data_IF_932450121793
#
_entry.id   IF_932450121793
#
_cell.length_a   1.000
_cell.length_b   1.000
_cell.length_c   1.000
_cell.angle_alpha   90.00
_cell.angle_beta   90.00
_cell.angle_gamma   90.00
#
_symmetry.space_group_name_H-M   'P 1'
#
loop_
_entity.id
_entity.type
_entity.pdbx_description
1 polymer ?
#
# COMPACT_ATOMS: atom_id res chain seq x y z
N UNK A 1 -55.71 -35.07 -1.56
CA UNK A 1 -54.38 -35.10 -0.71
C UNK A 1 -53.58 -34.24 -1.66
N UNK A 2 -53.59 -32.71 -2.26
CA UNK A 2 -52.42 -32.14 -3.14
C UNK A 2 -50.87 -31.86 -2.17
N UNK A 3 -49.71 -32.81 -2.88
CA UNK A 3 -48.93 -32.66 -2.30
C UNK A 3 -47.77 -31.23 -2.63
N UNK A 4 -47.88 -30.64 -1.38
CA UNK A 4 -46.92 -29.06 -1.87
C UNK A 4 -45.38 -29.77 -2.00
N UNK A 5 -44.93 -29.06 -2.93
CA UNK A 5 -43.82 -28.72 -3.76
C UNK A 5 -42.67 -28.14 -2.67
N UNK A 6 -41.64 -28.10 -1.93
CA UNK A 6 -41.18 -26.72 -1.14
C UNK A 6 -40.57 -26.00 -1.80
N UNK A 7 -40.86 -24.77 -1.75
CA UNK A 7 -39.80 -23.29 -2.46
C UNK A 7 -38.46 -23.85 -2.51
N UNK A 8 -38.22 -23.57 -4.22
CA UNK A 8 -36.60 -23.11 -4.61
C UNK A 8 -36.13 -22.66 -3.34
N UNK A 9 -34.98 -22.78 -2.68
CA UNK A 9 -34.28 -22.35 -2.07
C UNK A 9 -33.02 -21.36 -3.04
N UNK A 10 -33.08 -19.90 -3.45
CA UNK A 10 -32.01 -20.07 -4.12
C UNK A 10 -30.41 -19.79 -4.06
N UNK A 11 -29.90 -20.68 -4.84
CA UNK A 11 -28.28 -20.98 -4.19
C UNK A 11 -27.72 -19.56 -4.29
N UNK A 12 -27.53 -19.88 -2.78
CA UNK A 12 -26.01 -18.87 -2.45
C UNK A 12 -25.31 -19.27 -3.55
N UNK A 13 -24.83 -18.69 -4.28
CA UNK A 13 -23.28 -18.23 -5.30
C UNK A 13 -22.20 -18.32 -4.23
N UNK A 14 -21.23 -19.06 -4.39
CA UNK A 14 -20.20 -19.00 -3.59
C UNK A 14 -19.38 -17.32 -3.48
N UNK A 15 -19.13 -17.45 -2.13
CA UNK A 15 -19.59 -15.65 -1.45
C UNK A 15 -17.64 -15.99 -2.06
N UNK A 16 -17.69 -14.21 -2.46
CA UNK A 16 -16.56 -13.80 -2.50
C UNK A 16 -15.89 -13.58 -1.52
N UNK A 17 -15.02 -14.52 -1.65
CA UNK A 17 -13.57 -14.24 -0.92
C UNK A 17 -12.79 -13.29 -0.51
N UNK A 18 -12.98 -12.99 1.07
CA UNK A 18 -12.66 -11.39 1.47
C UNK A 18 -11.47 -10.82 1.03
N UNK A 19 -10.58 -9.72 0.76
CA UNK A 19 -9.94 -9.00 0.33
C UNK A 19 -8.72 -9.39 0.94
N UNK A 20 -7.77 -9.71 1.21
CA UNK A 20 -6.72 -10.08 2.16
C UNK A 20 -5.79 -8.93 2.03
N UNK A 21 -5.73 -8.48 3.70
CA UNK A 21 -5.29 -7.12 4.06
C UNK A 21 -3.36 -7.14 3.75
N UNK A 22 -3.28 -5.78 3.53
CA UNK A 22 -1.50 -5.56 4.00
C UNK A 22 -1.30 -4.67 4.86
N UNK A 23 -0.40 -5.63 5.84
CA UNK A 23 -0.20 -5.13 7.34
C UNK A 23 0.60 -4.57 7.09
N UNK A 24 1.05 -3.26 8.26
CA UNK A 24 2.26 -2.99 8.85
C UNK A 24 2.42 -3.55 9.79
N UNK A 25 3.68 -4.18 9.75
CA UNK A 25 4.07 -4.88 11.24
C UNK A 25 4.11 -3.80 12.26
N UNK A 26 4.49 -2.72 12.16
CA UNK A 26 5.35 -1.96 13.40
C UNK A 26 3.99 -1.37 13.97
N UNK A 27 2.66 -0.99 13.02
CA UNK A 27 1.52 -0.41 13.56
C UNK A 27 0.38 -1.12 13.98
N UNK A 28 0.21 -2.33 13.28
CA UNK A 28 -0.60 -3.00 13.05
C UNK A 28 -1.71 -2.88 12.21
N UNK A 29 -1.79 -1.80 11.18
CA UNK A 29 -2.65 -0.62 10.36
C UNK A 29 -2.51 -1.83 9.35
N UNK A 30 -3.64 -1.31 8.41
CA UNK A 30 -3.90 -2.13 7.25
C UNK A 30 -3.58 -1.22 6.11
N UNK A 31 -3.03 -1.16 5.33
CA UNK A 31 -2.24 -0.15 4.30
C UNK A 31 -2.83 -0.20 3.10
N UNK A 32 -3.02 -1.58 2.58
CA UNK A 32 -3.43 -1.88 1.30
C UNK A 32 -4.62 -3.04 1.28
N UNK A 33 -5.53 -3.39 0.60
CA UNK A 33 -6.07 -4.40 0.83
C UNK A 33 -5.74 -5.13 -1.13
N UNK A 34 -6.12 -6.22 -0.76
CA UNK A 34 -5.54 -7.50 -2.10
C UNK A 34 -6.47 -7.88 -2.49
N UNK A 35 -7.43 -7.89 -3.20
CA UNK A 35 -8.97 -9.03 -3.59
C UNK A 35 -8.08 -10.23 -3.98
N UNK A 36 -9.17 -11.41 -3.58
CA UNK A 36 -8.99 -12.74 -4.15
C UNK A 36 -9.17 -12.74 -5.55
N UNK A 37 -8.35 -12.74 -6.44
CA UNK A 37 -8.63 -13.09 -7.50
C UNK A 37 -8.54 -14.75 -8.20
N UNK A 38 -9.39 -15.40 -8.63
CA UNK A 38 -9.59 -16.86 -9.41
C UNK A 38 -8.82 -16.40 -10.76
N UNK A 39 -7.49 -16.94 -10.88
CA UNK A 39 -6.83 -17.00 -12.28
C UNK A 39 -5.74 -15.76 -12.38
N UNK A 40 -5.14 -16.35 -13.12
CA UNK A 40 -3.83 -15.47 -13.64
C UNK A 40 -3.96 -14.74 -14.59
N UNK A 41 -5.13 -14.27 -15.06
CA UNK A 41 -5.95 -13.24 -15.95
C UNK A 41 -6.17 -11.56 -16.09
N UNK A 42 -5.86 -10.88 -17.03
CA UNK A 42 -6.32 -9.49 -16.50
C UNK A 42 -8.18 -9.30 -16.24
N UNK A 43 -8.53 -10.81 -17.28
CA UNK A 43 -10.54 -10.82 -16.84
C UNK A 43 -10.52 -10.91 -15.64
N UNK A 44 -10.05 -11.75 -14.48
CA UNK A 44 -9.91 -12.39 -12.90
C UNK A 44 -9.89 -11.05 -12.14
N UNK A 45 -8.93 -9.76 -12.73
CA UNK A 45 -8.38 -9.48 -12.00
C UNK A 45 -9.84 -7.78 -12.09
N UNK A 46 -10.15 -7.99 -13.39
CA UNK A 46 -11.59 -7.25 -13.63
C UNK A 46 -12.43 -7.30 -12.36
N UNK A 47 -13.06 -8.34 -12.75
CA UNK A 47 -14.26 -9.04 -11.72
C UNK A 47 -14.22 -8.81 -10.40
N UNK A 48 -13.05 -9.02 -9.93
CA UNK A 48 -12.60 -8.73 -8.48
C UNK A 48 -12.23 -7.36 -8.07
N UNK A 49 -12.86 -5.89 -8.69
CA UNK A 49 -12.62 -4.58 -8.46
C UNK A 49 -13.63 -4.54 -7.73
N UNK A 50 -14.96 -4.37 -8.55
CA UNK A 50 -16.18 -4.16 -7.48
C UNK A 50 -16.15 -4.23 -6.11
N UNK A 51 -15.79 -5.68 -6.37
CA UNK A 51 -15.97 -6.57 -4.82
C UNK A 51 -15.22 -6.09 -3.66
N UNK A 52 -14.14 -5.65 -4.02
CA UNK A 52 -13.42 -4.42 -3.07
C UNK A 52 -13.60 -3.37 -2.82
N UNK A 53 -14.66 -2.33 -3.61
CA UNK A 53 -14.70 -1.25 -3.78
C UNK A 53 -15.96 -1.07 -3.48
N UNK A 54 -16.72 -1.95 -3.66
CA UNK A 54 -18.61 -1.80 -3.17
C UNK A 54 -18.72 -1.68 -1.34
N UNK A 55 -17.56 -2.04 -1.25
CA UNK A 55 -17.61 -1.66 0.42
C UNK A 55 -17.54 -0.63 0.83
N UNK A 56 -17.50 0.16 0.09
CA UNK A 56 -17.27 2.03 0.28
C UNK A 56 -15.63 2.20 0.89
N UNK A 57 -14.90 1.52 0.72
CA UNK A 57 -13.54 1.88 1.69
C UNK A 57 -12.68 2.29 0.76
N UNK A 58 -12.03 3.11 1.31
CA UNK A 58 -10.83 4.19 -0.13
C UNK A 58 -9.88 3.29 0.65
N UNK A 59 -9.02 2.32 1.31
CA UNK A 59 -7.84 1.59 1.13
C UNK A 59 -7.34 1.36 -0.11
N UNK A 60 -5.82 1.65 -0.32
CA UNK A 60 -5.04 1.43 -1.46
C UNK A 60 -5.33 -0.49 -1.96
N UNK A 61 -5.66 -0.41 -3.16
CA UNK A 61 -5.34 -1.43 -3.64
C UNK A 61 -4.35 -1.80 -4.01
N UNK A 62 -3.78 -3.48 -3.91
CA UNK A 62 -2.87 -4.23 -4.20
C UNK A 62 -3.16 -4.96 -5.32
N UNK A 63 -3.15 -4.70 -6.53
CA UNK A 63 -3.83 -5.64 -7.76
C UNK A 63 -2.79 -6.51 -8.59
N UNK A 64 -2.87 -8.23 -8.46
CA UNK A 64 -2.03 -9.11 -9.12
C UNK A 64 -2.22 -8.29 -11.32
N UNK A 65 -0.95 -8.23 -11.54
CA UNK A 65 -1.35 -8.13 -12.64
C UNK A 65 -0.43 -8.83 -13.78
N UNK A 66 -0.69 -9.51 -14.45
CA UNK A 66 0.44 -10.92 -15.63
C UNK A 66 1.20 -9.81 -16.32
N UNK A 67 2.20 -10.37 -16.41
CA UNK A 67 3.46 -9.91 -16.77
C UNK A 67 3.27 -9.35 -18.31
N UNK A 68 2.30 -9.78 -18.70
CA UNK A 68 2.12 -10.13 -20.21
C UNK A 68 0.99 -8.97 -20.23
N UNK A 69 0.33 -8.84 -19.67
CA UNK A 69 0.04 -7.32 -19.78
C UNK A 69 0.41 -5.97 -19.93
N UNK A 70 1.80 -5.94 -18.76
CA UNK A 70 2.40 -5.06 -19.00
C UNK A 70 3.32 -4.92 -20.21
N UNK A 71 3.83 -5.71 -21.10
CA UNK A 71 4.37 -5.77 -22.33
C UNK A 71 3.46 -5.37 -23.47
N UNK A 72 2.43 -5.32 -22.97
CA UNK A 72 0.92 -5.42 -24.12
C UNK A 72 0.68 -3.37 -23.85
N UNK A 73 1.63 -2.59 -23.30
CA UNK A 73 1.62 -1.35 -23.39
C UNK A 73 -0.07 -0.59 -23.13
N UNK A 74 0.06 0.47 -23.33
CA UNK A 74 -1.16 1.19 -23.21
C UNK A 74 -2.61 0.53 -23.03
N UNK A 75 -2.52 0.06 -24.46
CA UNK A 75 -3.81 -0.68 -25.22
C UNK A 75 -4.56 -1.70 -24.31
N UNK A 76 -3.42 -2.78 -23.91
CA UNK A 76 -4.02 -3.74 -23.14
C UNK A 76 -3.97 -3.37 -21.59
N UNK A 77 -3.71 -2.23 -20.86
CA UNK A 77 -3.69 -1.50 -19.84
C UNK A 77 -5.64 -1.12 -19.58
N UNK A 78 -5.70 -0.88 -20.99
CA UNK A 78 -6.96 0.12 -21.04
C UNK A 78 -8.50 -0.52 -20.12
N UNK A 79 -8.67 -1.72 -20.34
CA UNK A 79 -9.33 -2.04 -19.73
C UNK A 79 -9.70 -2.20 -18.16
N UNK A 80 -8.39 -2.16 -17.21
CA UNK A 80 -7.96 -2.00 -16.21
C UNK A 80 -8.24 -0.52 -15.72
N UNK A 81 -7.62 0.49 -16.71
CA UNK A 81 -8.03 1.91 -16.68
C UNK A 81 -9.45 2.25 -16.44
N UNK A 82 -10.20 1.84 -17.27
CA UNK A 82 -11.68 1.65 -17.11
C UNK A 82 -12.65 1.49 -15.88
N UNK A 83 -11.99 0.27 -15.78
CA UNK A 83 -12.76 -0.45 -14.20
C UNK A 83 -12.64 0.16 -13.52
N UNK A 84 -10.96 0.90 -12.84
CA UNK A 84 -10.66 1.44 -11.73
C UNK A 84 -11.54 2.86 -11.87
N UNK A 85 -11.26 2.88 -13.04
CA UNK A 85 -12.14 4.95 -13.36
C UNK A 85 -13.98 4.88 -12.70
N UNK A 86 -14.46 4.25 -13.43
CA UNK A 86 -16.14 2.93 -12.84
C UNK A 86 -16.01 3.09 -11.18
N UNK A 87 -15.04 2.28 -10.65
CA UNK A 87 -15.00 2.14 -9.10
C UNK A 87 -14.26 3.31 -8.32
N UNK A 88 -14.21 4.74 -8.95
CA UNK A 88 -14.34 5.83 -8.20
C UNK A 88 -12.48 5.66 -8.05
N UNK A 89 -11.81 4.83 -8.31
CA UNK A 89 -10.19 4.88 -8.00
C UNK A 89 -9.07 5.72 -8.83
N UNK A 90 -8.17 6.18 -7.97
CA UNK A 90 -7.47 6.65 -8.87
C UNK A 90 -6.15 6.19 -9.11
N UNK A 91 -5.20 6.27 -9.57
CA UNK A 91 -3.27 5.55 -10.24
C UNK A 91 -2.67 5.86 -8.42
N UNK A 92 -2.84 6.60 -7.65
CA UNK A 92 -2.23 6.96 -6.70
C UNK A 92 -2.56 5.59 -5.29
N UNK A 93 -3.83 5.25 -5.84
CA UNK A 93 -4.46 4.61 -4.87
C UNK A 93 -4.12 3.46 -5.08
N UNK A 94 -3.33 2.54 -6.08
CA UNK A 94 -3.32 1.47 -6.83
C UNK A 94 -2.30 1.05 -6.94
N UNK A 95 -1.36 -0.16 -6.29
CA UNK A 95 -0.40 -0.68 -6.84
C UNK A 95 -0.64 -1.98 -7.43
N UNK A 96 0.32 -1.88 -8.74
CA UNK A 96 0.13 -2.88 -9.23
C UNK A 96 1.41 -3.61 -8.94
N UNK A 97 0.94 -5.20 -8.69
CA UNK A 97 1.35 -5.99 -8.18
C UNK A 97 2.12 -7.31 -9.84
N UNK A 98 3.00 -6.76 -10.54
CA UNK A 98 3.57 -7.55 -11.57
C UNK A 98 4.21 -9.02 -11.41
N UNK A 99 3.62 -10.29 -12.01
CA UNK A 99 3.65 -11.73 -11.45
C UNK A 99 3.18 -11.81 -13.20
N UNK A 100 4.14 -13.54 -12.56
CA UNK A 100 4.25 -14.38 -13.84
C UNK A 100 5.84 -14.77 -13.99
N UNK A 101 5.60 -15.27 -15.78
CA UNK A 101 6.95 -15.61 -16.27
C UNK A 101 7.60 -14.50 -16.75
N UNK A 102 8.59 -14.15 -16.33
CA UNK A 102 9.48 -12.61 -16.95
C UNK A 102 10.53 -13.56 -17.95
N UNK A 103 10.92 -15.30 -17.67
CA UNK A 103 11.81 -15.09 -18.76
C UNK A 103 11.76 -15.04 -20.28
N UNK A 104 10.61 -15.54 -20.74
CA UNK A 104 10.57 -15.15 -22.09
C UNK A 104 10.17 -13.59 -22.78
N UNK A 105 10.11 -12.98 -21.85
CA UNK A 105 10.09 -11.59 -22.21
C UNK A 105 11.01 -10.86 -22.15
N UNK A 106 11.10 -9.70 -23.32
CA UNK A 106 12.38 -8.97 -23.70
C UNK A 106 12.29 -8.24 -22.35
N UNK A 107 13.61 -7.80 -21.34
CA UNK A 107 13.81 -6.79 -20.39
C UNK A 107 13.31 -5.45 -21.14
N UNK A 108 14.04 -4.90 -21.94
CA UNK A 108 13.61 -3.48 -22.67
C UNK A 108 12.26 -3.39 -22.83
N UNK A 109 11.30 -4.34 -23.01
CA UNK A 109 9.42 -3.97 -23.64
C UNK A 109 8.91 -4.05 -21.62
N UNK A 110 9.69 -4.75 -20.88
CA UNK A 110 9.31 -5.05 -19.72
C UNK A 110 9.09 -2.89 -18.58
N UNK A 111 10.86 -2.99 -18.94
CA UNK A 111 11.32 -2.03 -18.32
C UNK A 111 10.51 -0.78 -18.58
N UNK A 112 10.07 -0.67 -20.00
CA UNK A 112 9.39 0.59 -20.89
C UNK A 112 7.71 0.27 -20.55
N UNK A 113 7.54 -0.69 -20.27
CA UNK A 113 5.74 -0.78 -19.65
C UNK A 113 5.98 -0.64 -18.35
N UNK A 114 6.63 -0.72 -16.97
CA UNK A 114 6.96 -0.49 -16.64
C UNK A 114 6.95 0.94 -15.83
N UNK A 115 7.57 1.79 -16.94
CA UNK A 115 7.55 3.49 -16.74
C UNK A 115 6.36 3.75 -17.36
N UNK A 116 5.69 3.07 -18.20
CA UNK A 116 4.64 3.36 -18.64
C UNK A 116 3.20 3.34 -17.56
N UNK A 117 3.14 2.41 -16.82
CA UNK A 117 2.19 2.45 -15.67
C UNK A 117 2.50 3.17 -14.71
N UNK A 118 4.04 3.66 -14.10
CA UNK A 118 4.32 4.79 -13.69
C UNK A 118 4.13 6.05 -14.18
N UNK A 119 4.20 6.20 -15.06
CA UNK A 119 3.58 7.58 -15.72
C UNK A 119 2.12 8.10 -15.66
N UNK A 120 1.39 7.29 -15.42
CA UNK A 120 0.15 7.30 -15.31
C UNK A 120 -0.57 7.59 -13.67
N UNK A 121 0.90 7.30 -13.01
CA UNK A 121 0.77 7.41 -11.50
C UNK A 121 0.51 6.09 -10.82
N UNK A 122 0.80 4.84 -11.19
CA UNK A 122 0.53 3.95 -10.54
C UNK A 122 1.66 3.39 -9.67
N UNK A 123 1.64 2.53 -8.59
CA UNK A 123 2.73 2.27 -7.80
C UNK A 123 2.60 1.11 -8.27
N UNK A 124 4.07 0.90 -8.85
CA UNK A 124 4.67 -0.57 -9.18
C UNK A 124 5.23 -2.12 -7.88
N UNK A 125 4.59 -3.25 -7.89
CA UNK A 125 5.15 -4.29 -7.13
C UNK A 125 5.64 -5.05 -7.95
N UNK A 126 6.68 -6.28 -7.92
CA UNK A 126 7.18 -7.52 -8.52
C UNK A 126 6.99 -8.42 -7.35
N UNK A 127 6.66 -9.44 -7.93
CA UNK A 127 6.02 -10.34 -7.12
C UNK A 127 6.61 -11.49 -7.15
N UNK A 128 6.78 -12.99 -6.54
CA UNK A 128 7.26 -14.45 -6.53
C UNK A 128 8.57 -13.98 -6.32
N UNK A 129 9.13 -13.05 -5.69
CA UNK A 129 10.79 -13.25 -5.48
C UNK A 129 10.91 -14.84 -4.51
N UNK A 130 11.82 -15.27 -5.13
CA UNK A 130 12.68 -16.68 -4.35
C UNK A 130 12.09 -17.72 -4.96
N UNK A 131 11.23 -18.33 -5.77
CA UNK A 131 10.98 -19.38 -6.23
C UNK A 131 10.56 -19.18 -7.69
N UNK A 132 10.15 -17.90 -8.48
CA UNK A 132 9.90 -17.48 -9.51
C UNK A 132 11.22 -17.47 -11.00
N UNK A 133 10.57 -17.11 -12.18
CA UNK A 133 11.55 -16.51 -12.89
C UNK A 133 12.31 -15.45 -12.91
N UNK A 134 12.14 -14.80 -12.08
CA UNK A 134 12.46 -12.78 -11.41
C UNK A 134 13.86 -12.31 -11.71
N UNK A 135 14.41 -12.03 -12.41
CA UNK A 135 16.12 -11.07 -12.25
C UNK A 135 15.63 -10.41 -11.74
N UNK A 136 16.84 -10.67 -10.39
CA UNK A 136 17.10 -10.05 -9.43
C UNK A 136 17.50 -8.46 -9.84
N UNK A 137 17.92 -8.43 -11.21
CA UNK A 137 18.60 -7.06 -11.36
C UNK A 137 17.76 -6.18 -12.06
N UNK A 138 16.78 -6.67 -12.13
CA UNK A 138 15.21 -6.05 -12.51
C UNK A 138 14.59 -5.18 -11.12
N UNK A 139 14.95 -5.57 -10.35
CA UNK A 139 14.92 -4.75 -8.82
C UNK A 139 15.63 -3.54 -9.25
N UNK A 140 16.53 -3.50 -9.39
CA UNK A 140 17.35 -2.19 -9.76
C UNK A 140 16.90 -1.48 -10.32
N UNK A 141 16.85 -2.16 -12.15
CA UNK A 141 16.30 -1.09 -12.96
C UNK A 141 15.10 -0.55 -12.58
N UNK A 142 13.84 -1.62 -12.63
CA UNK A 142 12.22 -1.10 -12.30
C UNK A 142 12.37 -0.59 -11.19
N UNK A 143 13.55 -0.45 -9.84
CA UNK A 143 12.50 0.34 -8.81
C UNK A 143 11.74 -0.06 -8.36
N UNK A 144 10.75 -0.68 -7.94
CA UNK A 144 9.69 -1.01 -8.03
C UNK A 144 9.18 -0.48 -6.54
N UNK A 145 7.85 0.21 -5.99
CA UNK A 145 7.39 0.65 -4.66
C UNK A 145 7.43 -0.70 -4.11
N UNK A 146 7.34 -2.11 -4.23
CA UNK A 146 7.25 -2.85 -3.37
C UNK A 146 7.71 -4.47 -4.04
N UNK A 147 8.51 -5.07 -3.70
CA UNK A 147 8.76 -6.42 -3.92
C UNK A 147 8.02 -7.38 -3.06
N UNK A 148 7.61 -8.23 -3.57
CA UNK A 148 6.66 -9.45 -2.64
C UNK A 148 7.29 -10.95 -3.36
N UNK A 149 7.77 -11.50 -1.46
CA UNK A 149 8.25 -13.20 -1.56
C UNK A 149 7.57 -13.78 -2.63
N UNK A 150 7.86 -14.97 -2.65
CA UNK A 150 6.80 -16.03 -2.85
C UNK A 150 6.00 -16.69 -2.00
N UNK A 151 4.76 -17.10 -1.87
CA UNK A 151 3.96 -17.61 -1.07
C UNK A 151 4.64 -18.87 -0.46
N UNK A 152 5.49 -19.58 -1.79
CA UNK A 152 5.90 -20.98 -2.06
C UNK A 152 7.18 -21.08 -1.33
N UNK A 153 7.84 -19.52 -1.34
CA UNK A 153 9.18 -19.84 -0.40
C UNK A 153 8.41 -19.16 1.22
N UNK A 154 7.92 -18.38 1.83
CA UNK A 154 7.07 -18.68 3.05
C UNK A 154 6.61 -19.39 3.37
N UNK A 155 5.93 -20.70 2.59
CA UNK A 155 5.64 -21.81 3.38
C UNK A 155 6.66 -22.68 3.80
N UNK A 156 7.99 -22.68 3.37
CA UNK A 156 8.60 -23.46 3.77
C UNK A 156 9.49 -22.98 5.48
N UNK A 157 9.42 -21.57 5.62
CA UNK A 157 9.67 -20.62 6.46
C UNK A 157 9.70 -20.69 7.41
N UNK A 158 9.96 -21.09 8.77
CA UNK A 158 11.67 -21.32 8.69
C UNK A 158 11.50 -22.50 9.05
N UNK A 159 10.67 -23.30 8.86
CA UNK A 159 11.19 -24.76 8.89
C UNK A 159 12.36 -25.44 7.89
N UNK A 160 12.57 -24.43 6.79
CA UNK A 160 13.94 -24.96 6.13
C UNK A 160 14.52 -23.78 5.81
N UNK A 161 16.59 -23.91 6.91
CA UNK A 161 16.99 -22.86 7.01
C UNK A 161 17.62 -22.52 5.96
N UNK A 162 17.72 -22.90 4.42
CA UNK A 162 18.39 -22.47 3.15
C UNK A 162 17.19 -21.55 2.46
N UNK A 163 15.94 -21.60 2.80
CA UNK A 163 14.90 -21.29 2.31
C UNK A 163 14.86 -19.54 3.16
N UNK A 164 15.27 -19.98 4.63
CA UNK A 164 15.01 -18.64 5.32
C UNK A 164 16.04 -17.87 4.91
N UNK A 165 17.28 -18.38 4.80
CA UNK A 165 18.46 -17.40 4.40
C UNK A 165 18.52 -16.85 3.29
N UNK A 166 17.91 -17.59 1.73
CA UNK A 166 17.02 -16.93 0.81
C UNK A 166 16.22 -15.94 1.20
N UNK A 167 15.23 -15.79 1.88
CA UNK A 167 14.42 -15.13 1.92
C UNK A 167 14.98 -13.36 3.00
N UNK A 168 15.72 -13.55 4.00
CA UNK A 168 16.54 -12.97 4.63
C UNK A 168 17.40 -11.97 3.82
N UNK A 169 18.58 -12.61 2.44
CA UNK A 169 18.77 -12.63 1.86
C UNK A 169 18.09 -11.49 0.51
N UNK A 170 17.52 -11.87 0.46
CA UNK A 170 15.98 -10.88 -0.64
C UNK A 170 15.63 -9.57 -0.16
N UNK A 171 15.26 -10.11 1.22
CA UNK A 171 14.44 -9.07 1.88
C UNK A 171 16.00 -7.90 2.43
N UNK A 172 17.00 -8.17 2.52
CA UNK A 172 18.01 -7.47 2.41
C UNK A 172 18.52 -6.32 1.07
N UNK A 173 18.07 -7.27 0.21
CA UNK A 173 18.61 -6.92 -0.95
C UNK A 173 17.54 -5.46 -1.54
N UNK A 174 16.14 -5.56 -1.54
CA UNK A 174 15.50 -4.89 -1.39
C UNK A 174 15.54 -3.87 -0.39
N UNK A 175 15.63 -3.48 0.36
CA UNK A 175 16.10 -2.43 1.62
C UNK A 175 17.22 -1.63 0.98
N UNK A 176 18.30 -2.40 0.88
CA UNK A 176 19.38 -1.41 0.19
C UNK A 176 19.07 -0.81 -1.25
N UNK A 177 18.25 -1.15 -1.94
CA UNK A 177 17.48 -0.64 -3.55
C UNK A 177 16.41 0.51 -2.66
N UNK A 178 16.21 0.43 -1.87
CA UNK A 178 15.18 1.48 -1.41
C UNK A 178 13.76 0.57 -1.52
N UNK A 179 13.31 -0.56 -1.87
CA UNK A 179 11.96 -0.77 -2.55
C UNK A 179 11.74 -2.01 -1.22
N UNK A 180 10.74 -1.70 -1.08
CA UNK A 180 9.86 -2.42 0.47
C UNK A 180 9.43 -3.62 0.03
N UNK A 181 9.76 -4.66 1.47
CA UNK A 181 9.38 -5.97 1.29
C UNK A 181 8.25 -6.18 1.66
N UNK A 182 7.66 -7.23 0.93
CA UNK A 182 5.87 -7.98 1.85
C UNK A 182 6.20 -9.32 2.05
N UNK A 183 6.10 -9.98 2.56
CA UNK A 183 6.07 -11.08 2.99
C UNK A 183 4.94 -12.14 2.79
N UNK A 184 4.23 -12.20 2.05
CA UNK A 184 2.84 -13.00 1.80
C UNK A 184 2.41 -14.45 2.67
N UNK A 185 1.36 -14.83 3.02
CA UNK A 185 0.72 -15.85 2.99
C UNK A 185 1.74 -16.23 4.87
N UNK A 186 1.59 -14.76 5.69
CA UNK A 186 2.01 -15.65 6.79
C UNK A 186 0.53 -16.38 7.83
N UNK A 187 1.04 -17.14 8.28
CA UNK A 187 0.16 -18.35 8.81
C UNK A 187 0.60 -18.62 10.29
N UNK A 188 1.69 -18.76 10.76
CA UNK A 188 2.36 -19.32 12.09
C UNK A 188 2.99 -17.48 12.63
N UNK A 189 3.28 -17.74 14.25
CA UNK A 189 4.04 -16.80 14.17
C UNK A 189 5.57 -16.87 14.08
N UNK A 190 5.82 -18.21 14.01
CA UNK A 190 7.63 -18.39 13.80
C UNK A 190 7.59 -17.66 12.23
N UNK A 191 6.63 -17.96 11.62
CA UNK A 191 6.69 -16.66 9.94
C UNK A 191 6.92 -15.38 10.01
N UNK A 192 6.16 -15.01 11.07
CA UNK A 192 6.13 -13.78 11.76
C UNK A 192 7.02 -13.16 12.57
N UNK A 193 7.77 -13.78 13.20
CA UNK A 193 8.76 -13.74 13.71
C UNK A 193 10.21 -13.39 13.08
N UNK A 194 10.24 -14.43 11.84
CA UNK A 194 11.11 -15.02 10.92
C UNK A 194 11.31 -13.26 10.31
N UNK A 195 9.82 -12.92 9.54
CA UNK A 195 9.76 -11.84 8.84
C UNK A 195 10.47 -10.32 9.32
N UNK A 196 9.95 -10.27 10.88
CA UNK A 196 10.51 -9.38 11.17
C UNK A 196 11.90 -9.20 11.69
N UNK A 197 12.26 -10.26 12.21
CA UNK A 197 14.26 -10.39 11.94
C UNK A 197 14.86 -9.63 10.81
N UNK A 198 14.21 -9.95 9.53
CA UNK A 198 15.18 -9.54 8.05
C UNK A 198 14.72 -8.34 8.35
N UNK A 199 13.97 -7.86 8.99
CA UNK A 199 13.67 -5.92 9.39
C UNK A 199 12.29 -5.98 7.80
N UNK A 200 11.50 -6.84 7.58
CA UNK A 200 10.42 -6.88 6.94
C UNK A 200 9.46 -6.02 7.37
N UNK A 201 8.82 -4.86 7.09
CA UNK A 201 8.02 -4.03 7.33
C UNK A 201 6.60 -4.43 6.91
N UNK A 202 6.46 -4.93 5.72
CA UNK A 202 4.60 -5.18 5.16
C UNK A 202 4.62 -7.07 5.75
N UNK A 203 3.44 -7.47 5.93
CA UNK A 203 3.18 -8.81 5.69
C UNK A 203 1.63 -9.09 5.45
N UNK A 204 1.59 -9.99 4.95
CA UNK A 204 0.12 -10.43 4.47
C UNK A 204 -0.05 -11.96 4.91
N UNK A 205 -1.24 -12.14 5.39
CA UNK A 205 -1.63 -13.66 5.31
C UNK A 205 -3.04 -13.77 6.52
N UNK A 206 -3.31 -15.41 6.48
CA UNK A 206 -4.58 -15.47 7.53
C UNK A 206 -3.83 -15.33 9.16
N UNK A 207 -2.91 -15.07 9.47
CA UNK A 207 -2.93 -14.83 10.85
C UNK A 207 -3.15 -12.92 10.75
N UNK A 208 -2.64 -12.41 9.86
CA UNK A 208 -3.31 -10.97 10.07
C UNK A 208 -4.27 -10.85 9.82
N UNK A 209 -5.58 -11.10 10.38
CA UNK A 209 -6.67 -10.66 10.17
C UNK A 209 -7.12 -9.44 11.00
N UNK A 210 -7.68 -8.30 10.68
CA UNK A 210 -7.94 -7.22 11.30
C UNK A 210 -9.15 -7.59 12.40
N UNK A 211 -8.97 -7.21 13.55
CA UNK A 211 -10.19 -6.94 14.22
C UNK A 211 -11.09 -5.95 14.29
N UNK A 212 -11.99 -6.05 15.60
CA UNK A 212 -12.78 -4.81 15.09
C UNK A 212 -12.96 -2.99 14.86
N UNK A 213 -11.82 -3.35 15.40
CA UNK A 213 -11.25 -1.67 15.23
C UNK A 213 -10.47 -1.11 13.82
N UNK A 214 -10.55 -2.01 13.15
CA UNK A 214 -9.84 -2.45 11.70
C UNK A 214 -8.20 -2.46 11.73
N UNK A 215 -7.71 -2.92 12.96
CA UNK A 215 -6.14 -3.12 13.00
C UNK A 215 -5.96 -4.32 13.29
N UNK A 216 -4.78 -4.82 13.43
CA UNK A 216 -4.11 -6.74 13.80
C UNK A 216 -3.29 -6.31 14.91
N UNK A 217 -3.82 -6.89 15.89
CA UNK A 217 -3.08 -7.26 16.78
C UNK A 217 -1.93 -7.81 16.27
N UNK A 218 -0.33 -7.04 15.90
CA UNK A 218 1.03 -7.47 15.90
C UNK A 218 1.20 -7.28 17.06
N UNK A 219 1.79 -8.54 18.08
CA UNK A 219 3.12 -8.23 19.08
C UNK A 219 3.86 -7.13 19.22
N UNK A 220 4.16 -6.41 19.90
CA UNK A 220 5.61 -6.03 19.83
C UNK A 220 7.00 -6.54 19.33
N UNK A 221 7.51 -5.64 18.44
CA UNK A 221 8.84 -6.72 17.98
C UNK A 221 10.00 -6.06 19.17
N UNK A 222 10.34 -7.59 19.39
CA UNK A 222 11.36 -7.60 20.82
C UNK A 222 12.85 -7.13 20.12
N UNK A 223 13.34 -6.02 20.48
CA UNK A 223 14.55 -5.05 20.26
C UNK A 223 15.09 -5.17 18.65
N UNK A 224 14.91 -4.06 18.19
CA UNK A 224 14.89 -4.26 16.83
C UNK A 224 16.41 -4.05 16.40
N UNK A 225 17.01 -5.29 15.58
CA UNK A 225 18.48 -5.78 15.22
C UNK A 225 18.83 -4.32 14.39
N UNK A 226 19.88 -3.95 15.07
CA UNK A 226 20.49 -2.89 14.63
C UNK A 226 20.54 -2.56 12.67
N UNK A 227 20.39 -1.74 12.17
CA UNK A 227 19.84 -2.54 11.04
C UNK A 227 21.17 -1.46 10.05
N UNK A 228 22.45 -2.19 9.53
CA UNK A 228 23.46 -1.36 8.85
C UNK A 228 23.38 0.09 7.96
N UNK A 229 23.45 1.35 8.34
CA UNK A 229 22.70 2.37 7.30
C UNK A 229 23.97 2.03 6.60
N UNK A 230 23.23 2.44 5.27
CA UNK A 230 24.33 2.86 4.10
C UNK A 230 24.62 4.00 4.71
N UNK A 231 25.96 4.55 3.89
CA UNK A 231 26.66 5.73 4.10
C UNK A 231 26.00 7.08 3.86
N UNK A 232 24.77 7.06 3.38
CA UNK A 232 24.09 8.50 3.52
C UNK A 232 22.53 8.56 4.37
N UNK A 233 22.22 7.60 4.70
CA UNK A 233 21.17 6.98 5.72
C UNK A 233 20.43 6.58 4.99
N UNK A 234 19.04 6.37 5.18
CA UNK A 234 17.64 5.62 4.83
C UNK A 234 16.88 6.76 4.22
N UNK A 235 16.76 6.81 3.39
CA UNK A 235 15.63 7.77 2.56
C UNK A 235 14.35 7.76 2.62
N UNK A 236 13.18 8.76 2.75
CA UNK A 236 11.59 9.12 2.52
C UNK A 236 10.90 7.59 2.05
N UNK A 237 11.87 7.28 0.52
CA UNK A 237 10.83 6.68 0.03
C UNK A 237 11.11 4.90 0.32
N UNK A 238 11.65 4.62 1.54
CA UNK A 238 12.23 3.57 2.04
C UNK A 238 10.72 3.11 3.06
N UNK A 239 10.20 4.61 3.72
CA UNK A 239 8.82 4.60 4.64
C UNK A 239 7.87 4.94 3.75
N UNK A 240 7.73 5.16 2.77
CA UNK A 240 6.37 5.07 1.71
C UNK A 240 5.31 4.70 2.12
N UNK A 241 4.07 4.74 2.17
CA UNK A 241 3.31 4.31 2.46
C UNK A 241 1.82 4.69 1.13
N UNK A 242 1.28 3.95 0.92
CA UNK A 242 0.04 4.52 -0.07
C UNK A 242 -0.74 5.86 0.39
N UNK A 243 -1.22 7.22 -0.18
CA UNK A 243 -1.48 8.01 -0.01
C UNK A 243 -3.03 7.72 -0.01
N UNK A 244 -3.52 8.28 1.07
CA UNK A 244 -5.76 8.41 0.34
C UNK A 244 -5.85 9.53 -0.18
N UNK A 245 -5.92 10.13 -1.25
CA UNK A 245 -6.36 11.21 -2.09
C UNK A 245 -7.77 11.25 -2.47
N UNK A 246 -8.10 12.67 -2.08
CA UNK A 246 -8.68 12.91 -2.60
C UNK A 246 -9.16 14.74 -3.57
N UNK A 247 -9.82 14.56 -4.46
CA UNK A 247 -10.03 16.30 -5.29
C UNK A 247 -10.31 17.28 -4.33
N UNK A 248 -9.24 18.57 -4.79
CA UNK A 248 -9.42 19.81 -3.97
C UNK A 248 -10.67 20.20 -3.55
N UNK A 249 -11.96 19.83 -4.34
CA UNK A 249 -13.38 20.36 -3.97
C UNK A 249 -13.86 19.53 -3.45
N UNK A 250 -13.19 18.02 -3.30
CA UNK A 250 -13.62 17.20 -2.30
C UNK A 250 -14.08 18.30 -0.79
N UNK A 251 -15.67 17.45 -0.41
CA UNK A 251 -16.52 17.54 0.87
C UNK A 251 -15.59 17.59 2.13
N UNK A 252 -16.16 17.86 2.93
CA UNK A 252 -15.70 17.32 4.49
C UNK A 252 -16.45 16.46 4.56
N UNK A 253 -17.75 15.94 4.14
CA UNK A 253 -18.25 14.59 3.90
C UNK A 253 -17.57 13.37 3.40
N UNK A 254 -17.39 13.60 2.09
CA UNK A 254 -16.56 12.93 1.96
C UNK A 254 -15.13 12.64 2.58
N UNK A 255 -14.21 13.25 2.99
CA UNK A 255 -13.04 12.96 3.94
C UNK A 255 -13.58 12.28 4.80
N UNK A 256 -14.93 12.59 5.67
CA UNK A 256 -15.60 11.74 6.86
C UNK A 256 -15.46 10.59 6.28
N UNK A 257 -16.52 10.18 5.19
CA UNK A 257 -16.47 8.72 5.16
C UNK A 257 -15.06 8.08 4.57
N UNK A 258 -14.15 8.81 4.26
CA UNK A 258 -13.19 7.78 3.94
C UNK A 258 -12.26 8.01 5.11
N UNK A 259 -12.25 8.37 6.34
CA UNK A 259 -11.76 8.24 7.78
C UNK A 259 -12.11 7.39 8.52
N UNK A 260 -14.15 7.31 8.12
CA UNK A 260 -15.09 6.39 8.61
C UNK A 260 -15.02 4.91 8.04
N UNK A 261 -14.44 4.90 6.91
CA UNK A 261 -14.36 3.26 6.62
C UNK A 261 -13.10 2.88 6.73
N UNK A 262 -12.13 3.48 7.39
CA UNK A 262 -11.18 2.50 7.62
C UNK A 262 -10.15 3.35 9.04
N UNK A 263 -9.95 2.83 9.95
CA UNK A 263 -9.43 3.48 10.98
C UNK A 263 -7.70 3.46 11.30
N UNK A 264 -7.52 2.94 9.85
CA UNK A 264 -5.66 3.27 9.89
C UNK A 264 -5.23 4.16 9.30
N UNK A 265 -6.15 4.76 8.19
CA UNK A 265 -5.79 6.10 7.69
C UNK A 265 -5.86 7.12 8.40
N UNK A 266 -4.43 7.65 8.40
CA UNK A 266 -3.82 9.22 9.42
C UNK A 266 -3.75 10.37 8.94
N UNK A 267 -4.07 10.37 7.45
CA UNK A 267 -4.37 11.67 7.19
C UNK A 267 -5.05 11.30 5.41
N UNK A 268 -5.26 12.25 4.89
CA UNK A 268 -5.88 12.65 3.33
C UNK A 268 -5.14 13.47 3.02
N UNK A 269 -4.74 13.11 1.37
CA UNK A 269 -4.41 14.46 0.35
C UNK A 269 -5.12 14.66 -0.90
N UNK A 270 -5.36 16.03 -0.66
CA UNK A 270 -6.24 16.55 -1.31
C UNK A 270 -5.34 16.72 -2.30
N UNK A 271 -5.67 16.52 -3.70
CA UNK A 271 -4.69 16.98 -4.70
C UNK A 271 -5.22 17.81 -6.02
N UNK A 272 -4.38 18.17 -7.22
CA UNK A 272 -5.28 18.79 -8.44
C UNK A 272 -5.55 18.50 -9.32
N UNK A 273 -6.01 18.36 -10.30
CA UNK A 273 -6.37 17.59 -11.58
C UNK A 273 -4.77 17.01 -11.86
N UNK A 274 -3.62 17.64 -11.77
CA UNK A 274 -2.18 16.97 -12.18
C UNK A 274 -1.71 15.96 -10.64
N UNK A 275 -2.25 16.03 -10.05
CA UNK A 275 -2.07 14.51 -9.05
C UNK A 275 -1.14 15.66 -7.83
N UNK A 276 -1.16 16.62 -8.03
CA UNK A 276 -0.26 17.75 -7.36
C UNK A 276 -0.68 17.64 -5.76
N UNK A 277 -0.70 17.72 -5.04
CA UNK A 277 -0.53 17.85 -3.09
C UNK A 277 -0.80 19.28 -3.08
N UNK A 278 -2.03 19.61 -2.68
CA UNK A 278 -2.62 21.34 -2.47
C UNK A 278 -2.43 21.31 -0.66
N UNK A 279 -3.25 20.21 -0.25
CA UNK A 279 -3.35 20.29 1.48
C UNK A 279 -3.46 19.03 1.82
N UNK A 280 -3.17 19.19 2.95
CA UNK A 280 -3.61 17.13 4.07
C UNK A 280 -4.33 17.62 5.01
N UNK A 281 -4.80 16.79 5.67
CA UNK A 281 -5.97 16.43 6.74
C UNK A 281 -5.45 15.50 7.37
N UNK A 282 -4.75 15.68 8.75
CA UNK A 282 -4.70 14.74 9.67
C UNK A 282 -6.14 14.80 10.29
N UNK A 283 -6.35 13.31 10.14
CA UNK A 283 -7.23 12.21 10.72
C UNK A 283 -7.40 12.97 12.33
N UNK A 284 -6.98 13.47 13.34
CA UNK A 284 -7.42 13.79 14.28
C UNK A 284 -7.88 15.07 14.96
N UNK A 285 -7.30 16.14 13.96
CA UNK A 285 -7.60 17.34 13.92
C UNK A 285 -8.84 17.41 13.54
N UNK A 286 -9.02 17.08 12.09
CA UNK A 286 -10.22 17.05 11.48
C UNK A 286 -11.45 16.06 11.90
N UNK A 287 -11.13 15.21 12.55
CA UNK A 287 -12.18 14.64 13.46
C UNK A 287 -12.57 15.71 14.71
N UNK A 288 -12.19 16.19 15.31
CA UNK A 288 -12.45 17.07 16.38
C UNK A 288 -12.57 18.50 15.35
N UNK A 289 -12.43 18.41 14.52
CA UNK A 289 -13.41 20.19 13.98
C UNK A 289 -14.86 19.69 13.07
N UNK A 290 -15.02 18.30 13.37
CA UNK A 290 -16.10 17.91 12.66
C UNK A 290 -17.06 17.20 14.05
N UNK A 291 -16.73 17.34 14.56
CA UNK A 291 -17.33 16.30 15.69
C UNK A 291 -17.54 17.89 16.80
N UNK A 292 -17.69 18.90 16.91
CA UNK A 292 -17.59 20.34 17.85
C UNK A 292 -19.28 20.28 17.11
N UNK A 293 -19.93 20.77 18.43
CA UNK A 293 -21.15 20.69 18.35
C UNK A 293 -22.32 21.36 17.35
N UNK A 294 -21.30 21.92 16.64
CA UNK A 294 -21.95 22.16 15.41
C UNK A 294 -21.22 22.18 13.94
N UNK A 295 -20.52 21.03 14.25
CA UNK A 295 -18.86 21.42 13.47
C UNK A 295 -19.49 20.53 12.05
N UNK A 296 -20.39 19.35 12.40
CA UNK A 296 -20.98 18.61 11.07
C UNK A 296 -22.32 19.61 10.10
N UNK A 297 -23.15 20.21 10.71
CA UNK A 297 -23.86 20.92 10.16
C UNK A 297 -23.14 22.36 9.66
N UNK A 298 -22.36 22.54 9.73
CA UNK A 298 -21.29 24.11 9.00
C UNK A 298 -20.45 23.72 8.47
N UNK A 299 -19.85 22.31 7.97
CA UNK A 299 -18.50 22.00 7.19
C UNK A 299 -19.19 20.75 6.40
N UNK A 300 -20.06 19.87 6.49
CA UNK A 300 -19.89 18.44 6.08
C UNK A 300 -20.26 19.04 4.35
N UNK A 301 -21.02 19.67 3.80
CA UNK A 301 -20.82 20.21 2.56
C UNK A 301 -19.94 21.13 2.22
N UNK A 302 -19.09 21.25 2.76
CA UNK A 302 -18.29 22.68 2.48
C UNK A 302 -16.79 21.75 1.99
N UNK A 303 -16.23 22.82 1.14
CA UNK A 303 -14.84 22.10 0.80
C UNK A 303 -13.51 21.63 1.87
N UNK A 304 -13.77 20.21 1.82
CA UNK A 304 -12.56 20.40 3.04
C UNK A 304 -11.52 20.48 3.13
N UNK A 305 -10.94 21.38 2.47
CA UNK A 305 -10.17 21.99 1.99
C UNK A 305 -9.81 23.32 2.84
N UNK A 306 -11.05 24.01 3.80
CA UNK A 306 -11.69 24.79 4.36
C UNK A 306 -10.58 24.55 5.90
N UNK A 307 -10.39 23.10 5.89
CA UNK A 307 -10.46 22.64 7.46
C UNK A 307 -8.81 21.81 7.13
N UNK A 308 -8.34 21.75 6.21
CA UNK A 308 -6.62 21.10 6.02
C UNK A 308 -6.13 22.19 5.59
N UNK A 309 -4.97 21.77 6.28
CA UNK A 309 -3.43 22.83 6.28
C UNK A 309 -2.72 22.15 5.07
N UNK A 310 -1.83 23.02 4.58
CA UNK A 310 -0.93 23.00 3.09
C UNK A 310 -0.54 21.89 3.56
N UNK A 311 -0.06 20.95 2.14
CA UNK A 311 0.36 20.01 2.43
C UNK A 311 2.00 20.31 2.55
N UNK A 312 2.74 19.25 3.23
CA UNK A 312 3.98 19.40 3.11
C UNK A 312 4.67 18.31 3.05
N UNK A 313 5.34 18.58 1.58
CA UNK A 313 6.06 17.66 0.83
C UNK A 313 6.95 17.36 0.64
N UNK A 314 7.93 16.43 0.26
CA UNK A 314 9.05 15.94 0.50
C UNK A 314 9.48 15.08 -0.92
N UNK A 315 10.28 15.41 -1.19
CA UNK A 315 11.07 14.28 -2.73
C UNK A 315 11.30 13.28 -2.36
N UNK A 316 10.65 12.10 -3.02
CA UNK A 316 11.10 10.83 -2.44
C UNK A 316 12.26 10.10 -1.85
N UNK A 317 13.20 11.20 -2.76
CA UNK A 317 15.13 10.82 -2.25
C UNK A 317 15.67 11.17 -1.53
N UNK A 318 14.43 12.12 -0.48
CA UNK A 318 15.26 12.72 0.32
C UNK A 318 15.56 12.09 1.61
N UNK A 319 16.63 12.64 2.44
CA UNK A 319 17.13 11.73 3.76
C UNK A 319 16.30 11.92 4.42
N UNK A 320 15.95 10.81 5.19
CA UNK A 320 14.97 10.19 6.63
C UNK A 320 15.09 11.39 7.75
N UNK A 321 16.46 11.81 7.71
CA UNK A 321 16.93 12.43 8.90
C UNK A 321 16.34 14.22 8.37
N UNK A 322 16.90 14.74 6.72
CA UNK A 322 16.16 15.81 6.34
C UNK A 322 14.93 15.96 6.57
N UNK A 323 14.08 14.82 5.94
CA UNK A 323 12.82 15.12 6.12
C UNK A 323 12.36 15.60 7.55
N UNK A 324 12.40 14.33 8.90
CA UNK A 324 12.59 14.53 10.05
C UNK A 324 12.50 16.07 10.45
N UNK A 325 13.78 16.47 9.93
CA UNK A 325 14.54 18.10 10.52
C UNK A 325 13.01 18.79 9.98
N UNK A 326 12.70 19.02 8.38
CA UNK A 326 11.96 19.91 7.79
C UNK A 326 9.98 19.25 8.55
N UNK A 327 9.79 18.01 9.11
CA UNK A 327 8.85 17.46 9.90
C UNK A 327 8.50 18.65 11.37
N UNK A 328 9.98 18.93 11.96
CA UNK A 328 10.43 19.66 12.98
C UNK A 328 9.98 21.30 13.10
N UNK A 329 9.90 22.08 11.82
CA UNK A 329 9.85 23.39 11.57
C UNK A 329 8.36 23.98 11.98
N UNK A 330 7.17 22.86 12.25
CA UNK A 330 6.10 23.30 12.51
C UNK A 330 5.76 22.22 13.98
N UNK A 331 6.17 23.29 15.44
CA UNK A 331 5.63 22.47 16.60
C UNK A 331 3.94 21.98 16.53
N UNK A 332 3.13 22.70 15.67
CA UNK A 332 2.02 22.19 16.13
C UNK A 332 1.72 21.08 15.23
N UNK A 333 2.45 20.94 14.15
CA UNK A 333 2.42 19.62 13.45
C UNK A 333 3.64 18.84 13.45
N UNK A 334 3.87 18.46 14.17
CA UNK A 334 5.42 17.45 13.94
C UNK A 334 5.12 16.44 13.97
N UNK A 335 4.22 15.84 14.27
CA UNK A 335 3.36 14.40 14.01
C UNK A 335 2.90 14.40 12.66
N UNK A 336 2.54 15.33 12.08
CA UNK A 336 1.74 15.12 10.55
C UNK A 336 2.51 14.33 9.78
N UNK A 337 1.87 13.74 8.72
CA UNK A 337 2.39 13.11 8.01
C UNK A 337 3.35 13.74 6.75
N UNK A 338 3.88 13.75 6.04
CA UNK A 338 4.94 14.23 5.10
C UNK A 338 4.21 14.10 3.87
N UNK A 339 4.14 14.25 2.99
CA UNK A 339 3.28 14.18 1.52
C UNK A 339 4.82 13.82 0.73
N UNK A 340 4.93 12.34 -0.09
CA UNK A 340 6.05 12.11 -0.75
C UNK A 340 5.69 12.50 -2.28
N UNK A 341 6.49 13.41 -2.68
CA UNK A 341 6.38 13.45 -4.54
C UNK A 341 7.13 12.87 -5.27
N UNK A 342 6.79 13.14 -6.19
CA UNK A 342 7.95 12.13 -7.27
C UNK A 342 8.55 13.64 -8.17
N UNK A 343 9.37 13.16 -9.37
CA UNK A 343 10.07 14.82 -9.83
C UNK A 343 9.25 15.52 -10.38
N UNK A 344 7.96 15.32 -10.70
CA UNK A 344 6.54 15.53 -11.68
C UNK A 344 6.11 16.51 -10.34
N UNK A 345 6.37 16.63 -9.06
CA UNK A 345 5.47 17.37 -8.03
C UNK A 345 3.94 16.43 -8.02
N UNK A 346 4.06 15.27 -8.35
CA UNK A 346 2.60 14.52 -7.81
C UNK A 346 2.88 13.97 -6.50
N UNK A 347 1.46 13.78 -6.25
CA UNK A 347 1.92 13.07 -5.09
C UNK A 347 1.63 11.57 -5.44
N UNK A 348 3.15 10.57 -4.24
CA UNK A 348 3.26 9.39 -4.79
C UNK A 348 3.39 8.31 -3.65
N UNK A 349 3.00 9.17 -2.70
CA UNK A 349 2.44 8.48 -0.76
C UNK A 349 2.22 9.26 -0.14
N UNK A 350 2.58 8.75 0.50
CA UNK A 350 2.90 10.07 2.25
C UNK A 350 3.83 8.98 2.94
N UNK A 351 4.34 9.40 4.12
CA UNK A 351 5.28 9.19 5.37
C UNK A 351 4.87 9.85 6.51
N UNK A 352 4.87 8.75 7.35
CA UNK A 352 4.68 8.63 8.68
C UNK A 352 5.86 9.46 9.47
N UNK A 353 5.72 10.70 10.13
CA UNK A 353 6.78 11.39 11.11
C UNK A 353 7.21 10.47 12.01
N UNK A 354 6.49 9.35 13.23
CA UNK A 354 6.53 8.59 13.86
C UNK A 354 7.62 7.41 13.60
N UNK A 355 7.52 7.33 12.22
CA UNK A 355 8.38 6.26 11.48
C UNK A 355 9.60 6.63 11.27
N UNK A 356 9.75 7.41 11.27
CA UNK A 356 11.14 8.43 10.66
C UNK A 356 11.75 8.43 12.03
N UNK A 357 10.94 9.29 12.88
CA UNK A 357 11.23 9.24 14.13
C UNK A 357 12.16 7.70 15.00
N UNK A 358 11.48 6.86 14.91
CA UNK A 358 11.74 5.50 15.39
C UNK A 358 13.24 5.05 14.58
N UNK A 359 13.04 5.49 13.56
CA UNK A 359 14.17 4.78 12.76
C UNK A 359 15.31 5.76 13.22
N UNK A 360 15.58 6.44 13.13
CA UNK A 360 16.68 7.55 13.66
C UNK A 360 17.23 7.39 14.74
N UNK A 361 15.98 7.28 15.62
CA UNK A 361 16.62 6.80 17.23
C UNK A 361 16.99 5.76 17.22
N UNK A 362 16.59 4.82 16.46
CA UNK A 362 17.10 3.36 16.15
C UNK A 362 18.72 3.06 15.90
N UNK A 363 18.59 4.52 15.25
CA UNK A 363 20.52 4.17 14.54
C UNK A 363 21.70 5.30 15.37
N UNK A 364 21.00 5.76 16.72
CA UNK A 364 21.83 6.78 17.04
C UNK A 364 22.10 6.55 18.83
N UNK A 365 21.74 4.79 18.85
CA UNK A 365 22.15 3.67 20.09
C UNK A 365 23.39 2.41 19.74
#
# INVERSE_FOLDING_TARGET
>A
MPSGTPPFSPASGPAAAAPAPVVDLATGGVIALQPAVRGENLSSVLRAIPHVTGAGTRMPLLLPLPSTVVIGGSAALAPLHEALRVSGRRPPEVILLVQGDFAPIERRTLLTGLEGIRAVGYLTAIGELGTGHVPLDLLADAAPYLAVLSPALMAEVPRDRRRATLAESLSGLARRLGVHMLAPAVTRESQLAAVRSWGVRLAQGPLLVPGPSGRVHVPLPVAERELAAAPLGPRVQEFLLPAVTLPCEATAEEVTAAFGGEPSITSVVLVDEYQRPRSSLDRGRFLLAVAGRFGHALHARRPAARLADPARTVPRSTPAVTAMRAAGHDPARVYDDLVVIDEMGRCIGIVRVSDLIRHVTAETR
#
